data_IF_321453255186
#
_entry.id   IF_321453255186
#
_cell.length_a   1.000
_cell.length_b   1.000
_cell.length_c   1.000
_cell.angle_alpha   90.00
_cell.angle_beta   90.00
_cell.angle_gamma   90.00
#
_symmetry.space_group_name_H-M   'P 1'
#
loop_
_entity.id
_entity.type
_entity.pdbx_description
1 polymer ?
#
# COMPACT_ATOMS: atom_id res chain seq x y z
N UNK A 1 -33.18 36.34 -28.53
CA UNK A 1 -33.33 35.11 -27.65
C UNK A 1 -31.89 34.65 -26.35
N UNK A 2 -31.90 35.34 -25.62
CA UNK A 2 -31.06 34.89 -24.53
C UNK A 2 -30.74 33.78 -23.70
N UNK A 3 -30.48 32.52 -24.25
CA UNK A 3 -30.01 31.18 -23.47
C UNK A 3 -30.15 31.76 -21.82
N UNK A 4 -31.31 31.53 -21.26
CA UNK A 4 -31.30 31.29 -19.66
C UNK A 4 -30.44 30.23 -19.39
N UNK A 5 -29.48 30.25 -18.58
CA UNK A 5 -27.91 29.33 -18.07
C UNK A 5 -29.21 28.92 -16.76
N UNK A 6 -29.33 27.69 -16.95
CA UNK A 6 -30.44 27.15 -15.66
C UNK A 6 -28.91 26.99 -14.97
N UNK A 7 -28.98 27.71 -13.62
CA UNK A 7 -27.84 27.48 -12.95
C UNK A 7 -28.49 26.68 -12.04
N UNK A 8 -27.72 24.89 -12.43
CA UNK A 8 -28.68 23.96 -11.94
C UNK A 8 -27.97 23.87 -9.64
N UNK A 9 -29.31 23.35 -9.16
CA UNK A 9 -29.21 23.50 -7.60
C UNK A 9 -27.89 22.97 -7.01
N UNK A 10 -27.38 23.68 -5.82
CA UNK A 10 -26.02 23.18 -5.52
C UNK A 10 -25.83 21.89 -5.09
N UNK A 11 -27.00 21.08 -4.44
CA UNK A 11 -27.15 19.62 -4.02
C UNK A 11 -27.15 18.76 -5.39
N UNK A 12 -27.50 18.77 -6.60
CA UNK A 12 -27.54 18.45 -7.88
C UNK A 12 -25.91 18.65 -8.42
N UNK A 13 -25.17 19.58 -8.31
CA UNK A 13 -23.81 20.05 -8.82
C UNK A 13 -22.95 19.38 -8.18
N UNK A 14 -23.37 19.26 -6.50
CA UNK A 14 -22.45 18.54 -5.44
C UNK A 14 -22.94 17.05 -5.79
N UNK A 15 -23.58 16.34 -6.56
CA UNK A 15 -23.59 14.89 -6.07
C UNK A 15 -23.07 14.72 -7.93
N UNK A 16 -23.06 15.32 -8.53
CA UNK A 16 -22.52 15.40 -10.30
C UNK A 16 -20.96 15.39 -10.17
N UNK A 17 -20.27 16.01 -9.15
CA UNK A 17 -19.02 16.35 -9.07
C UNK A 17 -18.21 15.04 -8.42
N UNK A 18 -19.38 14.58 -7.26
CA UNK A 18 -19.07 13.78 -6.67
C UNK A 18 -19.04 12.14 -7.43
N UNK A 19 -19.88 12.09 -8.23
CA UNK A 19 -19.99 10.74 -9.49
C UNK A 19 -18.34 10.89 -9.97
N UNK A 20 -18.20 11.96 -10.76
CA UNK A 20 -17.43 12.03 -11.72
C UNK A 20 -15.75 11.62 -10.76
N UNK A 21 -15.74 12.60 -9.62
CA UNK A 21 -14.59 12.18 -8.89
C UNK A 21 -14.25 10.28 -8.51
N UNK A 22 -15.48 9.97 -8.39
CA UNK A 22 -15.19 8.59 -8.26
C UNK A 22 -15.46 7.92 -9.51
N UNK A 23 -15.93 7.90 -9.97
CA UNK A 23 -15.33 7.00 -11.79
C UNK A 23 -13.79 7.54 -12.13
N UNK A 24 -13.22 8.80 -12.20
CA UNK A 24 -12.12 8.91 -12.78
C UNK A 24 -10.78 8.15 -11.48
N UNK A 25 -11.32 8.39 -10.11
CA UNK A 25 -10.47 7.33 -9.48
C UNK A 25 -10.51 6.14 -9.41
N UNK A 26 -11.91 5.32 -9.90
CA UNK A 26 -11.93 4.22 -10.71
C UNK A 26 -11.25 4.15 -11.27
N UNK A 27 -11.33 4.65 -12.26
CA UNK A 27 -10.87 4.71 -13.80
C UNK A 27 -9.28 4.75 -13.73
N UNK A 28 -9.02 5.15 -12.63
CA UNK A 28 -7.11 5.35 -12.58
C UNK A 28 -6.79 4.23 -11.60
N UNK A 29 -7.19 3.62 -10.70
CA UNK A 29 -7.39 2.06 -10.22
C UNK A 29 -7.24 1.51 -11.36
N UNK A 30 -8.37 1.31 -12.16
CA UNK A 30 -8.01 -0.29 -12.91
C UNK A 30 -7.45 -0.31 -14.00
N UNK A 31 -7.18 1.43 -14.93
CA UNK A 31 -6.35 1.46 -15.96
C UNK A 31 -4.75 2.10 -15.81
N UNK A 32 -4.45 2.50 -14.54
CA UNK A 32 -3.16 3.00 -14.46
C UNK A 32 -2.33 2.34 -13.00
N UNK A 33 -3.28 2.36 -12.00
CA UNK A 33 -2.80 1.83 -10.91
C UNK A 33 -2.47 0.22 -10.79
N UNK A 34 -3.39 -0.38 -10.72
CA UNK A 34 -3.29 -1.97 -10.75
C UNK A 34 -2.63 -2.68 -11.90
N UNK A 35 -2.56 -2.00 -13.31
CA UNK A 35 -1.52 -2.31 -14.01
C UNK A 35 0.36 -2.18 -13.71
N UNK A 36 0.23 -1.00 -13.20
CA UNK A 36 1.31 -0.69 -12.46
C UNK A 36 2.29 -1.32 -11.72
N UNK A 37 1.19 -1.97 -10.56
CA UNK A 37 1.62 -3.00 -9.25
C UNK A 37 1.84 -3.68 -9.96
N UNK A 38 1.16 -4.91 -10.76
CA UNK A 38 1.05 -6.03 -11.64
C UNK A 38 2.71 -5.89 -12.12
N UNK A 39 2.75 -4.92 -12.87
CA UNK A 39 4.18 -5.35 -13.50
C UNK A 39 5.47 -4.72 -12.43
N UNK A 40 5.12 -3.98 -11.71
CA UNK A 40 6.34 -3.63 -10.90
C UNK A 40 6.65 -5.11 -9.91
N UNK A 41 5.34 -5.64 -9.66
CA UNK A 41 5.73 -7.03 -8.83
C UNK A 41 6.44 -7.96 -9.65
N UNK A 42 5.51 -8.18 -11.05
CA UNK A 42 6.46 -8.96 -11.69
C UNK A 42 7.97 -9.07 -11.97
N UNK A 43 8.11 -7.77 -11.84
CA UNK A 43 9.81 -7.26 -11.99
C UNK A 43 10.31 -7.41 -10.71
N UNK A 44 10.03 -6.87 -9.47
CA UNK A 44 10.41 -7.35 -8.53
C UNK A 44 10.99 -8.82 -8.20
N UNK A 45 9.98 -9.65 -8.42
CA UNK A 45 10.21 -10.58 -8.03
C UNK A 45 10.98 -11.82 -8.67
N UNK A 46 11.51 -11.16 -9.80
CA UNK A 46 12.62 -11.34 -10.70
C UNK A 46 14.03 -10.61 -10.59
N UNK A 47 14.04 -9.53 -9.77
CA UNK A 47 14.58 -8.99 -9.58
C UNK A 47 15.63 -8.28 -10.72
N UNK A 48 14.51 -7.80 -11.50
CA UNK A 48 14.58 -6.97 -12.84
C UNK A 48 14.40 -5.72 -12.55
N UNK A 49 13.90 -5.14 -11.87
CA UNK A 49 13.75 -3.81 -11.42
C UNK A 49 14.48 -2.63 -11.71
N UNK A 50 14.23 -1.60 -12.90
CA UNK A 50 15.08 -0.15 -13.32
C UNK A 50 14.53 0.42 -12.45
N UNK A 51 15.83 1.18 -11.97
CA UNK A 51 15.85 2.59 -11.93
C UNK A 51 14.54 3.73 -12.19
N UNK A 52 14.51 3.83 -13.37
CA UNK A 52 13.04 4.65 -14.41
C UNK A 52 11.49 4.16 -13.93
N UNK A 53 11.94 2.81 -13.90
CA UNK A 53 11.02 1.71 -13.16
C UNK A 53 9.69 2.34 -12.11
N UNK A 54 11.10 2.11 -11.07
CA UNK A 54 10.49 2.66 -9.68
C UNK A 54 10.09 4.02 -9.55
N UNK A 55 10.60 4.87 -10.38
CA UNK A 55 9.98 6.54 -10.74
C UNK A 55 9.09 6.49 -11.10
N UNK A 56 8.85 5.99 -12.07
CA UNK A 56 7.45 5.66 -12.63
C UNK A 56 6.43 5.36 -11.77
N UNK A 57 6.33 3.99 -11.14
CA UNK A 57 5.98 3.58 -10.07
C UNK A 57 5.43 4.71 -8.75
N UNK A 58 6.38 5.10 -8.62
CA UNK A 58 6.15 6.11 -7.27
C UNK A 58 5.25 7.46 -7.86
N UNK A 59 5.82 8.23 -8.58
CA UNK A 59 4.74 9.19 -8.85
C UNK A 59 3.28 8.76 -9.37
N UNK A 60 3.29 7.48 -9.95
CA UNK A 60 1.74 6.89 -10.19
C UNK A 60 1.08 6.91 -8.58
N UNK A 61 1.97 6.46 -7.67
CA UNK A 61 1.79 6.01 -6.43
C UNK A 61 1.21 7.86 -5.92
N UNK A 62 2.49 8.49 -6.00
CA UNK A 62 1.88 9.98 -5.47
C UNK A 62 0.95 10.68 -5.84
N UNK A 63 0.40 10.65 -6.99
CA UNK A 63 -0.74 10.96 -7.95
C UNK A 63 -1.94 10.04 -7.62
N UNK A 64 -2.20 9.23 -6.66
CA UNK A 64 -3.08 8.62 -6.23
C UNK A 64 -3.70 9.18 -4.88
N UNK A 65 -2.84 9.86 -3.74
CA UNK A 65 -3.50 10.90 -3.06
C UNK A 65 -4.06 12.16 -3.53
N UNK A 66 -3.74 12.30 -5.33
CA UNK A 66 -4.04 13.41 -5.70
C UNK A 66 -6.01 13.31 -6.12
N UNK A 67 -6.26 11.79 -6.68
CA UNK A 67 -7.47 11.80 -7.27
C UNK A 67 -8.43 11.36 -5.34
N UNK A 68 -8.06 10.57 -4.57
CA UNK A 68 -8.50 10.51 -3.13
C UNK A 68 -8.84 11.99 -2.44
N UNK A 69 -7.96 12.81 -2.66
CA UNK A 69 -8.63 14.57 -2.03
C UNK A 69 -9.24 14.58 -2.79
N UNK A 70 -9.70 14.59 -4.06
CA UNK A 70 -10.51 15.31 -4.64
C UNK A 70 -12.18 14.38 -4.49
N UNK A 71 -11.52 12.94 -4.49
CA UNK A 71 -13.05 12.35 -4.19
C UNK A 71 -13.95 12.99 -2.86
N UNK A 72 -12.31 13.11 -1.86
CA UNK A 72 -13.26 13.15 0.07
C UNK A 72 -13.50 15.13 -0.65
N UNK A 73 -12.86 16.00 -1.20
CA UNK A 73 -13.27 16.95 -1.43
C UNK A 73 -14.44 17.11 -1.93
N UNK A 74 -14.98 16.58 -3.08
CA UNK A 74 -16.18 16.77 -3.47
C UNK A 74 -17.59 16.09 -2.95
N UNK A 75 -16.85 15.27 -2.02
CA UNK A 75 -17.75 14.87 -0.16
C UNK A 75 -17.67 15.51 1.06
N UNK A 76 -17.23 16.70 0.59
CA UNK A 76 -17.40 17.25 1.63
C UNK A 76 -16.16 18.11 2.49
N UNK A 77 -15.31 16.83 2.64
CA UNK A 77 -13.99 16.62 3.49
C UNK A 77 -13.32 17.66 3.43
N UNK A 78 -12.96 18.43 4.06
CA UNK A 78 -11.62 20.07 4.32
C UNK A 78 -10.30 19.09 4.75
N UNK A 79 -9.56 18.67 4.04
CA UNK A 79 -8.05 18.36 4.34
C UNK A 79 -7.22 18.80 3.18
N UNK A 80 -5.91 18.92 3.62
CA UNK A 80 -4.78 19.30 2.59
C UNK A 80 -4.08 17.62 2.29
N UNK A 81 -3.57 17.84 0.93
CA UNK A 81 -2.99 17.09 0.83
C UNK A 81 -2.01 16.49 1.89
N UNK A 82 -1.07 17.21 2.35
CA UNK A 82 -0.11 16.89 3.58
C UNK A 82 -0.81 16.17 4.71
N UNK A 83 -2.33 17.02 5.05
CA UNK A 83 -3.24 15.90 6.14
C UNK A 83 -3.23 14.42 5.33
N UNK A 84 -3.64 14.19 4.56
CA UNK A 84 -3.97 12.86 3.77
C UNK A 84 -2.57 11.97 3.98
N UNK A 85 -1.36 12.51 3.17
CA UNK A 85 -0.11 11.70 2.90
C UNK A 85 0.31 11.15 4.61
N UNK A 86 -0.08 12.72 5.11
CA UNK A 86 0.32 11.88 6.88
C UNK A 86 -0.13 10.84 7.48
N UNK A 87 -1.51 10.54 7.06
CA UNK A 87 -2.19 10.00 7.69
C UNK A 87 -2.27 8.46 6.53
N UNK A 88 -2.18 8.31 5.71
CA UNK A 88 -2.27 7.50 4.53
C UNK A 88 -2.32 6.12 4.80
N UNK A 89 -0.87 6.17 5.52
CA UNK A 89 -0.32 4.30 5.76
C UNK A 89 -1.42 3.88 6.58
N UNK A 90 -1.85 4.65 8.07
CA UNK A 90 -2.74 4.63 8.70
C UNK A 90 -4.17 4.05 8.41
N UNK A 91 -4.76 5.10 7.80
CA UNK A 91 -5.86 5.16 6.59
C UNK A 91 -6.21 4.08 5.77
N UNK A 92 -5.17 3.25 5.22
CA UNK A 92 -5.19 2.23 4.19
C UNK A 92 -4.65 1.42 4.71
N UNK A 93 -4.26 0.77 6.08
CA UNK A 93 -3.52 -0.54 6.54
C UNK A 93 -2.63 -0.76 5.88
N UNK A 94 -1.15 0.25 5.46
CA UNK A 94 -0.52 -0.32 4.76
C UNK A 94 0.30 -0.81 5.49
N UNK A 95 1.27 -1.91 5.03
CA UNK A 95 1.75 -3.01 6.11
C UNK A 95 3.15 -2.93 6.24
N UNK A 96 4.01 -2.74 7.22
CA UNK A 96 5.52 -2.92 7.60
C UNK A 96 6.03 -2.58 8.84
N UNK A 97 6.77 -3.01 9.55
CA UNK A 97 7.62 -3.24 11.23
C UNK A 97 8.00 -1.69 11.33
N UNK A 98 9.34 -1.48 9.92
CA UNK A 98 9.83 -0.80 10.54
C UNK A 98 9.83 0.74 9.86
N UNK A 99 8.67 0.59 8.88
CA UNK A 99 8.22 1.91 8.28
C UNK A 99 6.63 1.83 8.45
N UNK A 100 6.42 1.21 9.36
CA UNK A 100 4.90 1.83 9.94
C UNK A 100 4.18 2.98 9.40
N UNK A 101 3.35 3.54 8.77
CA UNK A 101 2.69 4.61 8.73
C UNK A 101 3.87 5.87 8.11
N UNK A 102 4.14 5.32 7.38
CA UNK A 102 5.19 6.36 6.85
C UNK A 102 6.09 6.06 5.17
N UNK A 103 5.12 4.97 4.47
CA UNK A 103 5.54 4.87 3.07
C UNK A 103 5.37 6.14 2.20
N UNK A 104 3.47 6.31 2.32
CA UNK A 104 3.49 7.54 1.83
C UNK A 104 3.84 8.53 1.69
N UNK A 105 4.64 9.17 2.97
CA UNK A 105 5.87 10.33 3.59
C UNK A 105 6.87 9.88 2.96
N UNK A 106 7.35 8.96 2.43
CA UNK A 106 8.73 8.63 1.54
C UNK A 106 8.41 8.80 0.40
N UNK A 107 7.31 8.27 -0.18
CA UNK A 107 6.69 8.19 -2.07
C UNK A 107 6.44 9.59 -2.37
N UNK A 108 5.84 10.81 -1.29
CA UNK A 108 5.62 11.92 -1.38
C UNK A 108 6.95 12.87 -1.21
N UNK A 109 8.19 12.34 -0.19
CA UNK A 109 9.37 12.94 -0.29
C UNK A 109 10.28 12.49 -1.83
N UNK A 110 10.34 11.49 -2.14
CA UNK A 110 10.93 11.09 -3.70
C UNK A 110 10.32 11.71 -4.26
N UNK A 111 9.22 11.99 -4.63
CA UNK A 111 8.16 12.25 -6.05
C UNK A 111 8.97 13.95 -5.89
N UNK A 112 8.60 14.48 -4.69
CA UNK A 112 9.03 16.18 -4.64
C UNK A 112 10.30 15.90 -4.76
N UNK A 113 11.47 15.38 -4.18
CA UNK A 113 12.78 15.41 -4.58
C UNK A 113 13.28 15.47 -6.54
N UNK A 114 12.36 14.57 -6.74
CA UNK A 114 12.90 14.50 -8.03
C UNK A 114 11.74 15.43 -9.02
N UNK A 115 11.30 16.47 -8.67
CA UNK A 115 10.44 17.15 -9.30
C UNK A 115 11.32 18.66 -8.89
N UNK A 116 12.23 19.09 -7.56
CA UNK A 116 12.72 20.08 -7.45
C UNK A 116 14.50 19.46 -7.28
N UNK A 117 15.21 18.55 -7.58
CA UNK A 117 16.43 18.03 -7.37
C UNK A 117 16.40 17.56 -5.75
N UNK A 118 16.44 18.50 -5.01
CA UNK A 118 16.33 18.33 -3.39
C UNK A 118 14.88 18.70 -2.55
N UNK A 119 14.62 17.97 -2.07
CA UNK A 119 13.68 18.45 -0.84
C UNK A 119 14.24 19.95 -0.31
N UNK A 120 12.44 20.54 -0.26
CA UNK A 120 12.49 21.65 0.54
C UNK A 120 12.91 21.88 2.02
N UNK A 121 14.01 21.85 2.75
CA UNK A 121 13.86 21.54 3.79
C UNK A 121 12.87 21.94 4.93
N UNK A 122 12.11 23.59 4.56
CA UNK A 122 11.13 24.36 5.41
C UNK A 122 9.82 23.83 5.19
N UNK A 123 9.47 23.01 3.75
CA UNK A 123 8.29 22.44 3.97
C UNK A 123 8.25 20.72 4.72
N UNK A 124 9.20 20.33 4.30
CA UNK A 124 9.63 18.94 4.81
C UNK A 124 10.58 18.78 5.99
N UNK A 125 10.29 19.78 6.96
CA UNK A 125 11.25 19.56 8.36
C UNK A 125 11.24 17.89 9.21
N UNK A 126 10.34 17.32 9.08
CA UNK A 126 9.81 16.03 9.58
C UNK A 126 10.07 14.99 8.90
N UNK A 127 10.77 15.09 7.74
CA UNK A 127 11.31 14.11 6.23
C UNK A 127 12.72 14.28 7.19
N UNK A 128 13.50 15.65 6.64
CA UNK A 128 14.51 15.96 7.09
C UNK A 128 15.01 15.58 7.95
N UNK A 129 14.20 15.71 9.66
CA UNK A 129 14.76 15.05 11.02
C UNK A 129 14.57 13.92 10.79
N UNK A 130 14.33 12.44 10.29
CA UNK A 130 14.13 11.08 10.26
C UNK A 130 15.12 10.90 9.22
N UNK A 131 14.88 11.01 7.95
CA UNK A 131 15.84 10.39 6.96
C UNK A 131 17.11 11.47 6.14
N UNK A 132 17.34 12.79 7.10
CA UNK A 132 17.76 13.10 6.01
C UNK A 132 17.74 13.76 4.90
N UNK A 133 18.89 14.60 3.84
CA UNK A 133 18.56 15.02 2.73
C UNK A 133 17.87 14.05 1.90
N UNK A 134 16.89 13.95 1.09
CA UNK A 134 16.12 13.12 0.22
C UNK A 134 16.33 14.02 -1.04
N UNK A 135 16.80 13.24 -2.03
CA UNK A 135 17.05 13.62 -3.39
C UNK A 135 16.43 12.75 -4.38
N UNK A 136 16.90 12.66 -5.71
CA UNK A 136 16.56 11.98 -6.84
C UNK A 136 17.79 10.70 -6.56
N UNK A 137 18.35 11.46 -6.26
CA UNK A 137 20.16 9.83 -6.03
C UNK A 137 19.95 9.37 -4.74
N UNK A 138 18.86 9.21 -4.11
CA UNK A 138 18.56 8.32 -2.38
C UNK A 138 17.77 7.14 -3.13
N UNK A 139 17.81 7.04 -5.04
CA UNK A 139 17.69 6.01 -4.90
C UNK A 139 18.42 5.20 -6.26
N UNK A 140 18.67 3.95 -6.16
CA UNK A 140 19.79 3.71 -6.76
C UNK A 140 19.45 2.26 -7.29
N UNK A 141 20.32 1.93 -8.61
CA UNK A 141 19.61 0.28 -9.07
C UNK A 141 21.55 -0.47 -8.66
N UNK A 142 20.71 -1.61 -8.27
CA UNK A 142 22.15 -2.62 -7.59
C UNK A 142 21.34 -3.64 -7.78
N UNK A 143 21.97 -4.82 -8.43
CA UNK A 143 21.57 -6.32 -9.08
C UNK A 143 19.88 -6.11 -9.14
N UNK A 144 19.22 -5.57 -10.16
CA UNK A 144 18.25 -5.82 -10.61
C UNK A 144 17.10 -5.33 -9.49
N UNK A 145 17.40 -4.65 -8.75
CA UNK A 145 17.01 -3.90 -7.05
C UNK A 145 17.14 -2.52 -7.35
N UNK A 146 15.80 -1.88 -7.00
CA UNK A 146 15.78 -0.38 -6.85
C UNK A 146 16.50 0.22 -4.91
N UNK A 147 17.53 0.21 -4.50
CA UNK A 147 18.06 0.59 -2.96
C UNK A 147 17.64 2.13 -2.81
N UNK A 148 17.03 2.29 -1.55
CA UNK A 148 16.87 3.82 -1.28
C UNK A 148 17.95 3.77 0.07
N UNK A 149 18.77 5.24 -0.23
CA UNK A 149 19.87 4.87 0.39
C UNK A 149 19.92 6.51 0.97
N UNK A 150 19.45 6.59 2.63
CA UNK A 150 19.06 7.28 3.66
C UNK A 150 20.16 7.69 4.42
N UNK A 151 20.28 8.39 4.94
CA UNK A 151 21.15 8.61 6.48
C UNK A 151 21.46 7.29 7.20
N UNK A 152 20.08 6.79 8.11
CA UNK A 152 20.14 6.14 8.47
C UNK A 152 19.23 5.02 8.14
N UNK A 153 19.27 4.41 6.40
CA UNK A 153 18.30 3.84 5.76
C UNK A 153 18.99 3.05 4.25
N UNK A 154 19.11 2.11 4.42
CA UNK A 154 19.05 1.22 3.25
C UNK A 154 18.13 0.25 2.96
N UNK A 155 17.55 0.12 2.27
CA UNK A 155 16.51 -0.98 1.83
C UNK A 155 16.36 -1.16 0.47
N UNK A 156 15.46 -2.13 -0.20
CA UNK A 156 15.04 -2.05 -1.37
C UNK A 156 13.46 -1.30 -1.63
N UNK A 157 13.50 -0.37 -2.47
CA UNK A 157 12.23 0.45 -2.00
C UNK A 157 11.21 0.12 -2.76
N UNK A 158 11.46 -0.93 -3.51
CA UNK A 158 10.44 -1.51 -4.48
C UNK A 158 9.06 -2.36 -3.56
N UNK A 159 10.14 -3.32 -3.41
CA UNK A 159 9.55 -4.27 -2.20
C UNK A 159 9.05 -3.29 -0.64
N UNK A 160 10.00 -2.39 0.17
CA UNK A 160 9.61 -2.20 1.25
C UNK A 160 8.47 -1.16 1.64
N UNK A 161 8.75 -0.67 0.20
CA UNK A 161 7.40 0.67 0.14
C UNK A 161 6.44 0.88 -1.04
N UNK A 162 7.48 0.57 -1.88
CA UNK A 162 6.12 0.56 -3.32
C UNK A 162 4.81 -0.13 -3.29
N UNK A 163 5.45 -1.63 -3.37
CA UNK A 163 4.74 -2.51 -3.41
C UNK A 163 3.49 -2.45 -2.60
N UNK A 164 3.57 -2.57 -1.05
CA UNK A 164 2.56 -2.50 -0.03
C UNK A 164 1.95 -1.56 0.07
N UNK A 165 2.17 0.32 -0.40
CA UNK A 165 1.23 0.81 -0.97
C UNK A 165 0.40 0.89 -1.88
N UNK A 166 1.46 0.32 -3.26
CA UNK A 166 0.39 0.05 -4.15
C UNK A 166 -0.89 -1.04 -4.24
N UNK A 167 -0.57 -2.38 -3.49
CA UNK A 167 -1.22 -3.19 -3.29
C UNK A 167 -2.48 -2.81 -2.41
N UNK A 168 -2.48 -1.93 -1.19
CA UNK A 168 -3.40 -0.99 -0.52
C UNK A 168 -4.15 -0.51 -1.04
N UNK A 169 -4.19 0.31 -2.29
CA UNK A 169 -4.67 0.69 -3.25
C UNK A 169 -5.31 0.13 -4.78
N UNK A 170 -5.23 -1.07 -4.78
CA UNK A 170 -5.18 -1.97 -5.78
C UNK A 170 -6.08 -3.29 -5.84
N UNK A 171 -6.50 -3.72 -4.81
CA UNK A 171 -7.17 -5.09 -4.42
C UNK A 171 -8.26 -4.39 -4.20
N UNK A 172 -9.28 -3.79 -4.59
CA UNK A 172 -10.70 -3.25 -4.48
C UNK A 172 -11.89 -3.40 -5.73
N UNK A 173 -12.37 -4.16 -5.72
CA UNK A 173 -13.73 -3.99 -6.45
C UNK A 173 -14.90 -3.32 -5.99
N UNK A 174 -14.93 -2.22 -6.94
CA UNK A 174 -15.84 -1.21 -6.61
C UNK A 174 -17.05 -1.47 -6.83
N UNK A 175 -18.26 -1.69 -6.51
CA UNK A 175 -19.79 -1.73 -6.55
C UNK A 175 -20.36 -0.94 -7.15
N UNK A 176 -19.87 0.54 -6.54
CA UNK A 176 -20.10 1.85 -6.80
C UNK A 176 -19.66 3.42 -6.07
N UNK A 177 -20.86 4.39 -6.50
CA UNK A 177 -19.87 5.42 -5.63
C UNK A 177 -19.66 5.51 -4.40
N UNK A 178 -20.62 4.88 -3.59
CA UNK A 178 -20.76 4.70 -2.14
C UNK A 178 -19.01 4.16 -1.56
N UNK A 179 -19.18 2.67 -2.21
CA UNK A 179 -17.80 1.84 -1.85
C UNK A 179 -16.83 3.03 -2.12
N UNK A 180 -16.21 3.67 -3.32
CA UNK A 180 -15.66 4.61 -3.40
C UNK A 180 -15.03 5.54 -2.81
N UNK A 181 -16.47 6.00 -1.91
CA UNK A 181 -16.41 7.17 -0.72
C UNK A 181 -15.71 6.40 0.38
N UNK A 182 -16.30 5.31 0.61
CA UNK A 182 -16.13 4.84 2.27
C UNK A 182 -14.61 4.37 1.77
N UNK A 183 -13.85 3.51 0.81
CA UNK A 183 -12.20 3.41 0.85
C UNK A 183 -12.25 4.88 0.80
N UNK A 184 -12.18 5.68 0.03
CA UNK A 184 -11.47 6.89 0.19
C UNK A 184 -11.78 7.85 1.35
N UNK A 185 -12.65 7.65 2.67
CA UNK A 185 -12.53 7.80 4.24
C UNK A 185 -11.73 7.23 4.57
N UNK A 186 -11.28 6.27 4.42
CA UNK A 186 -10.43 4.98 5.17
C UNK A 186 -11.69 4.77 6.10
N UNK A 187 -12.76 4.20 5.16
CA UNK A 187 -14.09 3.73 6.54
C UNK A 187 -14.15 2.31 5.84
N UNK A 188 -12.93 1.57 5.89
CA UNK A 188 -13.12 0.08 5.32
C UNK A 188 -12.73 -0.81 6.50
N UNK A 189 -13.64 -2.11 6.55
CA UNK A 189 -12.67 -3.02 7.09
C UNK A 189 -11.47 -3.86 6.34
N UNK A 190 -10.72 -3.39 6.53
CA UNK A 190 -9.19 -4.21 6.28
C UNK A 190 -9.76 -5.81 7.68
N UNK A 191 -10.44 -7.04 6.58
CA UNK A 191 -10.16 -8.33 7.31
C UNK A 191 -8.88 -8.56 7.74
N UNK A 192 -8.37 -7.99 8.39
CA UNK A 192 -7.01 -8.14 8.93
C UNK A 192 -7.71 -9.83 8.96
N UNK A 193 -6.44 -10.89 8.55
CA UNK A 193 -6.60 -11.92 7.24
C UNK A 193 -6.46 -13.17 8.81
N UNK A 194 -7.58 -12.90 9.03
CA UNK A 194 -8.27 -14.12 10.17
C UNK A 194 -9.43 -14.85 9.99
N UNK A 195 -9.96 -14.18 8.79
CA UNK A 195 -10.92 -15.70 7.93
C UNK A 195 -9.87 -15.88 6.75
N UNK A 196 -9.41 -17.34 6.47
CA UNK A 196 -8.95 -17.48 4.95
C UNK A 196 -9.68 -17.03 3.99
N UNK A 197 -8.83 -17.05 2.86
CA UNK A 197 -9.01 -16.43 1.34
C UNK A 197 -10.32 -17.26 1.40
N UNK A 198 -11.38 -16.36 1.01
CA UNK A 198 -12.84 -17.24 0.53
C UNK A 198 -12.37 -18.55 -0.81
N UNK A 199 -11.44 -18.91 -1.06
CA UNK A 199 -11.19 -19.69 -2.25
C UNK A 199 -11.26 -21.18 -1.55
N UNK A 200 -11.31 -21.08 -0.24
CA UNK A 200 -11.08 -22.87 0.06
C UNK A 200 -12.37 -23.45 0.51
N UNK A 201 -12.72 -24.47 -0.16
CA UNK A 201 -13.35 -25.43 0.32
C UNK A 201 -13.55 -25.49 1.43
N UNK A 202 -14.33 -25.32 2.69
CA UNK A 202 -14.45 -25.66 3.86
C UNK A 202 -14.34 -27.23 4.71
N UNK A 203 -15.27 -28.30 3.44
CA UNK A 203 -15.32 -29.63 3.52
C UNK A 203 -14.19 -30.62 2.89
N UNK A 204 -13.03 -29.77 2.47
CA UNK A 204 -12.32 -30.62 1.85
C UNK A 204 -10.76 -30.70 2.36
N UNK A 205 -10.51 -32.00 3.27
CA UNK A 205 -9.64 -31.74 3.91
C UNK A 205 -8.12 -30.86 3.78
N UNK A 206 -7.59 -31.04 2.00
CA UNK A 206 -6.17 -30.58 1.38
C UNK A 206 -6.53 -29.42 1.53
N UNK A 207 -7.43 -28.06 1.69
CA UNK A 207 -7.87 -27.01 1.57
C UNK A 207 -7.02 -26.50 3.11
N UNK A 208 -7.40 -27.24 3.98
CA UNK A 208 -7.31 -26.95 5.38
C UNK A 208 -5.47 -27.16 5.67
N UNK A 209 -4.80 -28.31 5.02
CA UNK A 209 -3.75 -28.57 4.66
C UNK A 209 -2.86 -27.18 4.21
N UNK A 210 -3.52 -26.85 3.39
CA UNK A 210 -2.99 -26.08 2.70
C UNK A 210 -2.45 -24.71 3.61
N UNK A 211 -3.80 -24.26 3.98
CA UNK A 211 -3.93 -23.11 5.07
C UNK A 211 -3.21 -23.53 6.03
N UNK A 212 -2.89 -24.47 6.86
CA UNK A 212 -1.78 -24.50 7.69
C UNK A 212 -0.83 -24.44 7.16
N UNK A 213 -0.34 -24.86 6.05
CA UNK A 213 1.06 -24.21 5.08
C UNK A 213 0.98 -22.95 5.16
N UNK A 214 -0.02 -22.33 5.30
CA UNK A 214 0.09 -20.92 4.74
C UNK A 214 0.21 -20.00 5.99
N UNK A 215 -0.36 -20.61 6.75
CA UNK A 215 -0.26 -19.73 8.32
C UNK A 215 0.79 -20.07 8.70
N UNK A 216 1.53 -20.68 9.11
CA UNK A 216 2.60 -21.34 9.29
C UNK A 216 4.09 -20.96 8.37
N UNK A 217 3.85 -20.29 7.33
CA UNK A 217 4.83 -20.23 6.84
C UNK A 217 4.64 -18.21 5.81
N UNK A 218 4.30 -17.28 7.48
CA UNK A 218 3.83 -16.07 7.08
C UNK A 218 4.64 -15.24 6.30
N UNK A 219 4.84 -14.55 5.46
CA UNK A 219 5.60 -13.52 4.44
C UNK A 219 5.94 -12.68 5.73
N UNK A 220 7.28 -12.21 5.81
CA UNK A 220 7.88 -10.54 6.10
C UNK A 220 6.80 -9.04 6.18
N UNK A 221 6.57 -8.76 7.01
CA UNK A 221 5.81 -7.36 6.99
C UNK A 221 6.67 -6.46 6.07
N UNK A 222 8.18 -6.33 6.27
CA UNK A 222 8.65 -5.11 5.42
C UNK A 222 8.86 -5.25 4.12
N UNK A 223 9.40 -6.63 3.97
CA UNK A 223 9.68 -7.15 2.54
C UNK A 223 9.01 -8.15 1.60
N UNK A 224 7.34 -8.57 2.35
CA UNK A 224 6.92 -9.80 1.66
C UNK A 224 7.90 -10.80 1.25
N UNK A 225 8.71 -11.22 2.34
CA UNK A 225 9.41 -12.54 0.91
C UNK A 225 9.16 -13.31 2.30
N UNK A 226 9.22 -14.99 1.88
CA UNK A 226 9.78 -15.69 2.45
C UNK A 226 10.40 -16.01 3.65
N UNK A 227 10.62 -16.36 4.89
CA UNK A 227 11.85 -16.43 5.73
C UNK A 227 12.97 -16.74 5.53
N UNK A 228 12.89 -17.74 4.58
CA UNK A 228 14.46 -18.12 3.85
C UNK A 228 14.79 -17.22 2.62
N UNK A 229 13.99 -16.57 1.77
CA UNK A 229 14.55 -15.28 0.99
C UNK A 229 14.54 -14.04 1.14
N UNK A 230 14.24 -13.49 2.80
CA UNK A 230 14.59 -12.37 3.30
C UNK A 230 15.12 -11.52 3.44
N UNK A 231 15.59 -10.54 2.94
CA UNK A 231 16.44 -10.10 2.89
C UNK A 231 16.53 -8.46 4.34
N UNK A 232 15.30 -8.65 4.70
CA UNK A 232 16.03 -7.77 6.07
C UNK A 232 17.07 -7.62 6.68
N UNK A 233 17.59 -8.71 7.01
CA UNK A 233 19.07 -8.74 7.55
C UNK A 233 20.11 -8.11 7.04
N UNK A 234 20.08 -7.77 5.94
CA UNK A 234 20.67 -7.20 4.69
C UNK A 234 20.02 -5.55 4.58
N UNK A 235 19.12 -5.13 5.34
CA UNK A 235 18.69 -3.94 5.30
C UNK A 235 18.91 -3.24 6.57
N UNK A 236 18.64 -2.06 6.65
CA UNK A 236 19.18 -0.57 7.96
C UNK A 236 17.83 0.23 8.01
N UNK A 237 17.18 0.28 8.57
CA UNK A 237 16.02 0.77 9.55
C UNK A 237 16.78 1.91 10.63
N UNK A 238 16.34 2.98 10.74
CA UNK A 238 16.76 4.37 11.45
C UNK A 238 18.16 3.76 12.20
N UNK A 239 19.26 3.16 11.58
CA UNK A 239 21.00 2.65 12.31
C UNK A 239 20.34 0.99 12.71
N UNK A 240 19.56 1.09 12.39
CA UNK A 240 19.53 -0.83 13.21
C UNK A 240 19.15 -1.95 11.94
N UNK A 241 20.16 -2.75 12.20
CA UNK A 241 19.63 -3.82 10.95
C UNK A 241 18.42 -4.59 11.35
N UNK A 242 17.41 -4.18 10.16
CA UNK A 242 16.27 -5.20 10.03
C UNK A 242 16.31 -6.77 10.39
N UNK A 243 15.14 -7.01 10.68
CA UNK A 243 15.17 -9.04 10.82
C UNK A 243 13.69 -9.30 10.15
N UNK A 244 14.06 -10.59 9.84
CA UNK A 244 12.14 -10.89 8.98
C UNK A 244 10.87 -10.76 10.67
N UNK A 245 10.39 -9.83 10.08
CA UNK A 245 8.97 -9.76 11.00
C UNK A 245 7.83 -10.44 10.30
N UNK A 246 7.16 -11.31 11.09
CA UNK A 246 6.44 -12.36 10.43
C UNK A 246 4.79 -11.81 10.15
N UNK A 247 4.43 -11.40 9.20
CA UNK A 247 3.29 -10.64 9.04
C UNK A 247 1.57 -10.78 10.03
N UNK A 248 1.34 -12.41 10.30
CA UNK A 248 0.88 -12.62 11.29
C UNK A 248 1.71 -13.84 11.85
N UNK A 249 1.35 -13.84 13.35
CA UNK A 249 1.79 -15.09 14.19
C UNK A 249 0.20 -15.72 14.68
N UNK A 250 0.44 -17.07 14.22
CA UNK A 250 -1.22 -17.82 14.75
C UNK A 250 -1.47 -18.22 16.16
N UNK A 251 -2.40 -17.90 16.52
CA UNK A 251 -2.83 -18.27 18.06
C UNK A 251 -2.67 -19.85 17.87
N UNK A 252 -2.94 -20.39 19.48
CA UNK A 252 -3.20 -22.22 19.44
C UNK A 252 -4.14 -22.00 18.98
N UNK A 253 -5.33 -21.16 19.43
CA UNK A 253 -6.69 -21.96 18.35
C UNK A 253 -7.07 -22.00 17.30
N UNK A 254 -6.77 -20.98 16.76
CA UNK A 254 -6.39 -21.28 14.98
C UNK A 254 -5.49 -22.99 14.06
N UNK A 255 -4.40 -22.97 15.06
CA UNK A 255 -3.94 -23.69 14.85
C UNK A 255 -4.45 -25.22 15.19
N UNK A 256 -5.61 -25.50 16.09
CA UNK A 256 -6.32 -26.28 17.17
C UNK A 256 -7.25 -26.27 15.87
N UNK A 257 -7.91 -25.81 15.53
CA UNK A 257 -9.25 -25.50 14.57
C UNK A 257 -9.01 -25.62 13.85
N UNK A 258 -7.53 -25.64 12.71
CA UNK A 258 -7.42 -26.34 11.53
C UNK A 258 -6.73 -27.36 11.25
N UNK A 259 -5.97 -28.36 12.41
CA UNK A 259 -6.04 -29.78 12.75
C UNK A 259 -6.87 -30.16 13.16
N UNK A 260 -8.22 -29.60 13.22
CA UNK A 260 -9.38 -30.40 13.87
C UNK A 260 -9.80 -31.12 12.04
N UNK A 261 -9.91 -30.04 10.82
CA UNK A 261 -9.99 -30.16 10.23
C UNK A 261 -9.42 -30.95 9.06
N UNK A 262 -8.22 -30.94 9.46
CA UNK A 262 -6.96 -32.47 8.88
C UNK A 262 -7.16 -33.95 9.21
N UNK A 263 -7.63 -33.72 10.35
CA UNK A 263 -7.83 -34.37 11.19
C UNK A 263 -9.11 -35.35 12.42
N UNK A 264 -9.87 -35.35 11.94
CA UNK A 264 -10.79 -35.71 12.65
C UNK A 264 -11.08 -36.30 14.40
N UNK A 265 -9.78 -36.59 14.10
CA UNK A 265 -9.32 -37.43 15.46
C UNK A 265 -8.82 -36.64 16.49
N UNK A 266 -8.24 -35.31 16.14
CA UNK A 266 -7.90 -33.98 16.71
C UNK A 266 -8.80 -33.66 18.01
N UNK A 267 -10.33 -33.58 17.38
CA UNK A 267 -11.49 -33.03 18.18
C UNK A 267 -11.68 -33.88 19.30
N UNK A 268 -10.95 -35.17 19.25
CA UNK A 268 -11.46 -35.61 20.34
C UNK A 268 -10.71 -35.84 21.63
N UNK A 269 -9.46 -35.12 21.71
CA UNK A 269 -8.70 -34.78 22.67
C UNK A 269 -9.16 -34.09 23.97
#
# INVERSE_FOLDING_TARGET
MVSSLKVEPAAVQQTSTLEQACEDFQHFINYILEPAKDDLEAMVRKNETKLHQAFGANLILAHSVDYLQAVRAADGITETRRDLVATFDAKFSVPGAYLANRKMELVDGINNALKHIRINPARYKGLGERYGQISFQSLVEEEGRVLCHLEEYRFDYCRVVLLPALRALSNWEFEGTDDVVSFARGEYIVAESSSYLDIYDPFDPSTAIDQMIELCNPPCLNCDQSHDECLCSKYVFAGESGRFEPAYTPTAGEIDELMSHISPSYSRS
#
